data_IF_586326170247
#
_entry.id   IF_586326170247
#
_cell.length_a   1.000
_cell.length_b   1.000
_cell.length_c   1.000
_cell.angle_alpha   90.00
_cell.angle_beta   90.00
_cell.angle_gamma   90.00
#
_symmetry.space_group_name_H-M   'P 1'
#
loop_
_entity.id
_entity.type
_entity.pdbx_description
1 polymer ?
#
# COMPACT_ATOMS: atom_id res chain seq x y z
N UNK A 1 -14.24 14.99 -1.58
CA UNK A 1 -14.75 14.69 -2.54
C UNK A 1 -15.17 13.07 -1.94
N UNK A 2 -13.95 12.44 -2.17
CA UNK A 2 -13.44 10.94 -1.98
C UNK A 2 -13.96 10.10 -0.99
N UNK A 3 -14.10 11.32 0.45
CA UNK A 3 -13.69 10.94 2.04
C UNK A 3 -15.19 10.61 3.14
N UNK A 4 -16.43 11.03 1.91
CA UNK A 4 -17.84 11.66 2.82
C UNK A 4 -18.22 10.24 2.69
N UNK A 5 -19.17 9.41 3.24
CA UNK A 5 -20.11 8.50 3.88
C UNK A 5 -20.38 8.03 2.41
N UNK A 6 -20.55 6.55 2.27
CA UNK A 6 -21.13 5.89 1.26
C UNK A 6 -22.40 6.87 0.79
N UNK A 7 -23.24 7.10 -0.27
CA UNK A 7 -24.59 7.24 -0.75
C UNK A 7 -25.34 5.97 -1.00
N UNK A 8 -26.37 6.27 -1.21
CA UNK A 8 -27.73 4.91 -1.57
C UNK A 8 -27.20 4.31 -2.36
N UNK A 9 -26.52 4.22 -3.49
CA UNK A 9 -26.39 3.86 -4.83
C UNK A 9 -24.69 2.74 -4.18
N UNK A 10 -23.96 3.81 -3.88
CA UNK A 10 -22.72 3.36 -3.11
C UNK A 10 -22.75 1.84 -2.15
N UNK A 11 -23.99 2.16 -1.23
CA UNK A 11 -24.35 1.15 0.07
C UNK A 11 -24.85 -0.15 -1.01
N UNK A 12 -25.79 0.16 -1.88
CA UNK A 12 -26.25 -1.36 -2.90
C UNK A 12 -25.09 -1.74 -3.54
N UNK A 13 -24.22 -1.13 -4.19
CA UNK A 13 -23.20 -1.67 -5.20
C UNK A 13 -22.23 -2.66 -3.94
N UNK A 14 -22.21 -1.58 -2.94
CA UNK A 14 -20.95 -2.84 -1.52
C UNK A 14 -21.52 -4.13 -1.25
N UNK A 15 -22.86 -3.64 -0.99
CA UNK A 15 -24.21 -5.21 -0.90
C UNK A 15 -24.26 -6.33 -1.50
N UNK A 16 -24.03 -5.55 -3.07
CA UNK A 16 -24.10 -6.71 -3.83
C UNK A 16 -23.28 -7.58 -4.95
N UNK A 17 -21.58 -6.18 -4.19
CA UNK A 17 -20.53 -7.02 -4.62
C UNK A 17 -20.03 -7.67 -3.50
N UNK A 18 -20.55 -8.18 -2.28
CA UNK A 18 -20.33 -8.87 -1.27
C UNK A 18 -21.32 -10.27 -1.62
N UNK A 19 -22.26 -9.88 -2.23
CA UNK A 19 -23.01 -10.87 -2.39
C UNK A 19 -22.35 -12.31 -3.64
N UNK A 20 -21.61 -11.42 -4.70
CA UNK A 20 -20.91 -11.78 -5.66
C UNK A 20 -19.12 -12.93 -5.63
N UNK A 21 -18.91 -11.64 -4.77
CA UNK A 21 -17.72 -11.87 -4.27
C UNK A 21 -17.40 -12.09 -2.53
N UNK A 22 -18.20 -13.18 -2.05
CA UNK A 22 -18.54 -14.15 -0.44
C UNK A 22 -16.48 -13.50 0.23
N UNK A 23 -15.47 -13.72 -0.34
CA UNK A 23 -14.23 -13.66 0.33
C UNK A 23 -14.14 -11.77 0.57
N UNK A 24 -14.59 -10.90 -0.04
CA UNK A 24 -14.42 -9.71 0.64
C UNK A 24 -15.51 -9.38 2.17
N UNK A 25 -15.91 -10.62 1.91
CA UNK A 25 -17.25 -10.00 3.38
C UNK A 25 -16.34 -9.80 4.51
N UNK A 26 -15.21 -10.02 4.87
CA UNK A 26 -14.22 -9.57 5.91
C UNK A 26 -14.01 -7.98 6.00
N UNK A 27 -14.28 -7.74 4.74
CA UNK A 27 -13.46 -6.26 4.73
C UNK A 27 -14.74 -5.25 5.09
N UNK A 28 -14.54 -3.88 5.46
CA UNK A 28 -14.75 -3.22 6.09
C UNK A 28 -15.79 -2.27 4.90
N UNK A 29 -16.98 -1.53 4.88
CA UNK A 29 -17.56 -0.89 3.94
C UNK A 29 -16.57 0.08 3.32
N UNK A 30 -15.69 1.02 4.19
CA UNK A 30 -14.91 1.70 3.59
C UNK A 30 -13.85 1.39 2.36
N UNK A 31 -13.39 0.21 2.79
CA UNK A 31 -11.93 -0.58 2.22
C UNK A 31 -12.78 -0.52 1.04
N UNK A 32 -14.28 -1.21 1.13
CA UNK A 32 -14.52 -1.45 -0.15
C UNK A 32 -15.16 -0.43 -1.31
N UNK A 33 -15.82 0.90 -0.73
CA UNK A 33 -15.58 2.02 -1.21
C UNK A 33 -14.56 2.57 -1.67
N UNK A 34 -13.33 2.53 -1.68
CA UNK A 34 -12.30 3.01 -1.99
C UNK A 34 -12.10 2.44 -3.44
N UNK A 35 -12.14 1.54 -3.19
CA UNK A 35 -12.10 0.42 -4.65
C UNK A 35 -13.13 0.83 -5.46
N UNK A 36 -14.47 0.98 -4.71
CA UNK A 36 -15.38 1.77 -6.36
C UNK A 36 -15.76 2.77 -6.42
N UNK A 37 -15.08 3.63 -5.80
CA UNK A 37 -14.81 5.29 -5.72
C UNK A 37 -13.88 5.14 -6.68
N UNK A 38 -12.58 4.34 -6.72
CA UNK A 38 -11.20 4.46 -7.26
C UNK A 38 -11.57 4.00 -8.92
N UNK A 39 -12.59 3.49 -9.22
CA UNK A 39 -13.40 3.00 -10.62
C UNK A 39 -14.53 3.75 -11.57
N UNK A 40 -14.52 5.16 -10.49
CA UNK A 40 -15.84 5.98 -10.26
C UNK A 40 -17.17 5.10 -10.52
N UNK A 41 -17.39 4.38 -9.85
CA UNK A 41 -18.49 3.17 -9.55
C UNK A 41 -18.64 2.36 -10.45
N UNK A 42 -17.95 1.86 -11.61
CA UNK A 42 -18.08 1.13 -12.20
C UNK A 42 -18.00 -0.56 -11.45
N UNK A 43 -18.88 -1.09 -11.65
CA UNK A 43 -19.14 -2.45 -10.77
C UNK A 43 -18.48 -3.34 -11.13
N UNK A 44 -18.75 -3.97 -12.62
CA UNK A 44 -17.97 -4.91 -12.75
C UNK A 44 -16.42 -4.72 -13.04
N UNK A 45 -15.63 -3.27 -12.89
CA UNK A 45 -14.60 -3.58 -13.01
C UNK A 45 -13.94 -3.19 -11.29
N UNK A 46 -14.82 -2.91 -10.41
CA UNK A 46 -14.63 -2.84 -9.47
C UNK A 46 -14.66 -4.59 -8.32
N UNK A 47 -15.64 -5.29 -9.07
CA UNK A 47 -15.83 -6.68 -8.74
C UNK A 47 -13.94 -7.62 -9.02
N UNK A 48 -13.60 -7.24 -10.40
CA UNK A 48 -12.73 -7.86 -11.13
C UNK A 48 -11.04 -7.48 -10.76
N UNK A 49 -11.15 -6.05 -10.07
CA UNK A 49 -10.20 -5.68 -9.13
C UNK A 49 -10.02 -6.16 -7.42
N UNK A 50 -10.96 -6.28 -6.96
CA UNK A 50 -11.38 -6.75 -5.43
C UNK A 50 -11.10 -8.64 -5.69
N UNK A 51 -11.27 -8.86 -6.87
CA UNK A 51 -11.05 -10.70 -7.09
C UNK A 51 -9.58 -11.00 -7.17
N UNK A 52 -9.03 -9.57 -7.94
CA UNK A 52 -7.35 -9.59 -8.42
C UNK A 52 -6.54 -9.63 -6.59
N UNK A 53 -7.28 -8.60 -6.15
CA UNK A 53 -6.65 -8.12 -5.17
C UNK A 53 -6.69 -9.43 -3.50
N UNK A 54 -8.06 -10.22 -3.42
CA UNK A 54 -7.92 -11.02 -2.37
C UNK A 54 -6.80 -12.26 -2.68
N UNK A 55 -6.27 -12.58 -4.53
CA UNK A 55 -5.74 -13.74 -4.67
C UNK A 55 -4.58 -12.88 -4.47
N UNK A 56 -4.09 -11.28 -4.76
CA UNK A 56 -2.68 -10.99 -4.15
C UNK A 56 -2.30 -10.95 -2.78
N UNK A 57 -3.86 -10.48 -2.02
CA UNK A 57 -3.34 -10.72 -0.37
C UNK A 57 -3.04 -12.25 0.20
N UNK A 58 -3.79 -13.37 -0.71
CA UNK A 58 -3.42 -14.72 -0.42
C UNK A 58 -1.99 -14.92 -0.96
N UNK A 59 -1.88 -14.54 -1.78
CA UNK A 59 -0.10 -15.30 -2.55
C UNK A 59 0.65 -14.06 -1.57
N UNK A 60 0.65 -13.03 -1.14
CA UNK A 60 1.73 -12.50 -0.48
C UNK A 60 1.53 -12.61 1.05
N UNK A 61 0.88 -12.79 1.25
CA UNK A 61 0.51 -13.66 3.15
C UNK A 61 0.37 -12.39 3.84
N UNK A 62 -0.32 -11.14 3.50
CA UNK A 62 -0.51 -9.91 3.85
C UNK A 62 -1.59 -9.88 5.62
N UNK A 63 -2.17 -10.81 5.13
CA UNK A 63 -2.96 -10.46 6.60
C UNK A 63 -2.41 -11.19 7.31
N UNK A 64 -1.77 -12.39 7.29
CA UNK A 64 -0.68 -12.73 8.86
C UNK A 64 0.97 -12.40 8.25
N UNK A 65 1.06 -10.76 7.78
CA UNK A 65 2.22 -10.16 7.53
C UNK A 65 2.61 -9.96 8.71
N UNK A 66 2.32 -9.46 9.79
CA UNK A 66 3.02 -9.01 11.43
C UNK A 66 4.03 -10.63 12.04
N UNK A 67 2.92 -11.99 10.80
CA UNK A 67 4.18 -13.35 11.81
C UNK A 67 5.13 -13.53 10.74
N UNK A 68 5.47 -12.62 9.42
CA UNK A 68 6.46 -12.98 8.72
C UNK A 68 8.07 -12.40 9.62
N UNK A 69 8.68 -12.73 9.68
CA UNK A 69 10.23 -12.61 9.47
C UNK A 69 10.85 -12.03 8.68
N UNK A 70 11.18 -11.03 9.01
CA UNK A 70 11.70 -10.14 7.53
C UNK A 70 13.15 -10.48 7.55
N UNK A 71 14.07 -10.46 6.27
CA UNK A 71 15.59 -10.65 6.67
C UNK A 71 16.08 -9.61 7.22
N UNK A 72 17.10 -10.04 8.39
CA UNK A 72 17.81 -9.07 9.17
C UNK A 72 18.72 -7.76 8.42
N UNK A 73 19.24 -8.32 6.78
CA UNK A 73 19.37 -7.45 6.10
C UNK A 73 18.51 -5.83 5.64
N UNK A 74 17.09 -6.26 5.31
CA UNK A 74 16.10 -5.54 4.92
C UNK A 74 16.18 -4.62 6.32
N UNK A 75 16.09 -5.38 7.45
CA UNK A 75 15.84 -4.85 8.37
C UNK A 75 16.65 -3.30 9.30
N UNK A 76 18.13 -3.77 9.11
CA UNK A 76 19.04 -2.90 9.13
C UNK A 76 18.97 -1.95 8.23
N UNK A 77 18.85 -2.13 6.73
CA UNK A 77 19.86 -1.62 5.53
C UNK A 77 18.67 -1.20 5.01
N UNK A 78 17.10 -1.44 4.91
CA UNK A 78 16.34 -0.67 3.99
C UNK A 78 15.31 0.19 4.86
N UNK A 79 15.93 1.18 5.00
CA UNK A 79 15.66 2.31 6.02
C UNK A 79 14.49 2.87 5.08
N UNK A 80 13.39 2.83 6.34
CA UNK A 80 11.56 3.61 6.56
C UNK A 80 11.60 3.97 7.43
N UNK A 81 10.29 4.67 8.07
CA UNK A 81 10.02 5.41 8.99
C UNK A 81 8.50 5.80 9.38
N UNK A 82 7.63 6.07 9.78
CA UNK A 82 6.59 6.91 10.06
C UNK A 82 6.19 8.10 11.00
N UNK A 83 5.87 9.10 10.12
CA UNK A 83 5.96 10.96 10.67
C UNK A 83 4.55 11.18 10.97
N UNK A 84 3.99 11.66 11.51
CA UNK A 84 2.81 12.49 11.33
C UNK A 84 2.77 13.87 10.60
N UNK A 85 1.84 14.20 9.78
CA UNK A 85 1.87 15.26 8.72
C UNK A 85 0.97 15.88 10.10
N UNK A 86 0.55 17.42 9.87
CA UNK A 86 0.07 18.76 10.70
C UNK A 86 -1.12 18.33 10.77
N UNK A 87 -2.00 17.11 10.39
CA UNK A 87 -3.28 17.07 10.72
C UNK A 87 -3.23 15.47 11.17
N UNK A 88 -2.08 15.23 11.55
CA UNK A 88 -2.05 13.65 11.96
C UNK A 88 -2.11 12.23 11.34
N UNK A 89 -2.26 12.95 9.84
CA UNK A 89 -2.21 11.44 9.14
C UNK A 89 -0.79 11.16 8.68
N UNK A 90 -0.35 9.59 8.17
CA UNK A 90 0.89 9.34 8.37
C UNK A 90 1.33 9.31 7.06
N UNK A 91 2.89 9.46 7.28
CA UNK A 91 3.70 9.89 6.35
C UNK A 91 4.49 8.98 6.41
N UNK A 92 4.59 8.12 5.32
CA UNK A 92 5.60 6.92 4.89
C UNK A 92 6.70 7.35 3.94
N UNK A 93 7.96 7.46 5.27
CA UNK A 93 9.48 7.98 4.23
C UNK A 93 10.10 6.97 4.51
N UNK A 94 10.61 6.91 3.23
CA UNK A 94 11.30 6.22 2.59
C UNK A 94 13.15 6.54 2.33
N UNK A 95 13.77 6.12 3.09
CA UNK A 95 15.16 6.69 3.05
C UNK A 95 15.92 6.34 1.74
N UNK A 96 15.69 5.78 0.36
CA UNK A 96 15.88 5.32 -0.40
C UNK A 96 17.42 5.50 -1.21
N UNK A 97 17.82 6.85 -1.31
CA UNK A 97 19.23 7.34 -1.23
C UNK A 97 20.53 7.41 -0.54
N UNK A 98 20.18 7.02 0.69
CA UNK A 98 21.29 6.21 1.67
C UNK A 98 21.11 4.74 1.45
N UNK A 99 20.45 3.89 1.04
CA UNK A 99 20.26 2.78 0.61
C UNK A 99 21.30 2.02 0.07
N UNK A 100 21.97 1.48 0.25
CA UNK A 100 23.37 0.04 -0.47
C UNK A 100 22.22 -0.72 -1.19
N UNK A 101 21.48 -0.56 -2.57
CA UNK A 101 20.48 -0.83 -3.06
C UNK A 101 21.13 -2.35 -3.70
N UNK A 102 22.46 -2.42 -4.02
CA UNK A 102 22.96 -3.08 -4.75
C UNK A 102 23.34 -4.36 -3.76
N UNK A 103 24.85 -3.73 -2.61
CA UNK A 103 24.61 -4.64 -1.61
C UNK A 103 23.54 -5.49 -1.42
N UNK A 104 22.27 -4.86 -0.87
CA UNK A 104 21.07 -4.75 -0.29
C UNK A 104 20.71 -6.44 -1.36
N UNK A 105 20.21 -6.28 -2.50
CA UNK A 105 19.92 -7.26 -3.26
C UNK A 105 20.72 -8.33 -3.94
N UNK A 106 22.09 -8.41 -3.10
CA UNK A 106 23.03 -9.42 -3.39
C UNK A 106 22.79 -10.30 -2.56
N UNK A 107 22.31 -9.77 -1.28
CA UNK A 107 22.28 -10.36 0.00
C UNK A 107 21.17 -10.49 0.52
N UNK A 108 19.98 -10.25 -0.11
CA UNK A 108 18.21 -10.56 0.18
C UNK A 108 18.02 -11.08 -1.02
N UNK A 109 16.84 -11.93 -1.35
CA UNK A 109 15.75 -12.05 -2.32
C UNK A 109 14.84 -11.09 -3.20
N UNK A 110 14.41 -10.47 -4.38
CA UNK A 110 13.61 -9.27 -4.64
C UNK A 110 12.75 -9.43 -4.29
N UNK A 111 12.18 -10.76 -3.78
CA UNK A 111 10.77 -10.88 -3.14
C UNK A 111 10.84 -10.45 -2.22
N UNK A 112 11.42 -11.16 -0.85
CA UNK A 112 11.32 -10.56 0.33
C UNK A 112 11.72 -8.79 0.56
N UNK A 113 12.37 -8.07 -0.53
CA UNK A 113 12.30 -6.83 -0.77
C UNK A 113 11.40 -6.42 -0.75
N UNK A 114 9.85 -6.77 -1.89
CA UNK A 114 8.73 -6.60 -2.30
C UNK A 114 8.37 -6.84 -1.22
N UNK A 115 8.19 -7.93 -0.52
CA UNK A 115 7.16 -8.27 0.91
C UNK A 115 7.59 -7.32 1.84
N UNK A 116 8.81 -7.01 2.21
CA UNK A 116 9.30 -5.96 3.13
C UNK A 116 8.46 -4.52 2.98
N UNK A 117 8.88 -4.42 1.85
CA UNK A 117 7.82 -2.82 1.49
C UNK A 117 6.36 -2.69 1.43
N UNK A 118 6.12 -4.35 1.13
CA UNK A 118 4.67 -3.92 1.47
C UNK A 118 3.95 -4.05 2.67
N UNK A 119 4.76 -5.44 3.83
CA UNK A 119 4.51 -4.65 4.95
C UNK A 119 4.60 -3.12 5.85
N UNK A 120 4.97 -1.98 5.14
CA UNK A 120 5.62 -0.88 5.66
C UNK A 120 3.83 -0.16 5.16
N UNK A 121 3.68 -0.70 3.86
CA UNK A 121 2.37 0.00 3.15
C UNK A 121 1.18 -0.58 3.73
N UNK A 122 1.22 -1.62 4.32
CA UNK A 122 0.43 -2.32 5.37
C UNK A 122 0.30 -1.79 7.14
N UNK A 123 1.46 -1.95 7.08
CA UNK A 123 1.54 -0.75 8.47
C UNK A 123 1.28 0.74 8.49
N UNK A 124 1.11 1.51 7.39
CA UNK A 124 0.67 2.66 7.18
C UNK A 124 -0.65 2.54 6.67
N UNK A 125 -1.55 1.65 6.31
CA UNK A 125 -2.75 1.60 6.30
C UNK A 125 -3.35 0.99 7.44
N UNK A 126 -2.98 0.46 8.55
CA UNK A 126 -3.31 0.75 10.07
C UNK A 126 -3.61 1.98 10.52
N UNK A 127 -2.11 2.74 10.14
CA UNK A 127 -1.98 3.84 10.85
C UNK A 127 -3.12 4.87 10.37
N UNK A 128 -3.56 5.16 8.68
CA UNK A 128 -4.98 5.53 8.26
C UNK A 128 -5.97 5.31 8.87
N UNK A 129 -6.40 3.62 9.00
CA UNK A 129 -7.45 3.11 10.22
C UNK A 129 -7.76 3.72 11.05
N UNK A 130 -6.59 3.57 11.94
CA UNK A 130 -6.65 4.07 13.47
C UNK A 130 -6.98 5.94 13.15
N UNK A 131 -6.60 6.50 12.17
CA UNK A 131 -6.55 8.15 12.33
C UNK A 131 -8.08 8.53 11.68
N UNK A 132 -8.63 7.62 11.25
CA UNK A 132 -9.99 7.65 10.19
C UNK A 132 -10.88 7.47 11.47
N UNK A 133 -10.67 6.44 12.56
CA UNK A 133 -11.73 6.53 13.70
C UNK A 133 -11.82 7.64 14.80
N UNK A 134 -10.50 8.55 14.82
CA UNK A 134 -10.14 9.13 15.88
C UNK A 134 -10.92 10.81 14.80
N UNK A 135 -10.95 10.84 13.43
CA UNK A 135 -11.31 12.02 12.62
C UNK A 135 -12.73 11.86 12.66
N UNK A 136 -13.64 10.44 12.73
CA UNK A 136 -14.78 10.42 12.22
C UNK A 136 -14.95 10.68 10.99
N UNK A 137 -13.70 10.37 9.79
CA UNK A 137 -14.07 10.15 8.58
C UNK A 137 -14.19 8.33 8.26
N UNK A 138 -14.64 8.26 6.89
CA UNK A 138 -14.63 6.95 6.40
C UNK A 138 -13.35 5.73 6.13
N UNK A 139 -12.43 6.96 5.46
CA UNK A 139 -10.88 6.24 6.11
C UNK A 139 -10.02 7.97 5.89
N UNK A 140 -8.85 7.81 6.36
CA UNK A 140 -7.90 8.24 6.04
C UNK A 140 -6.62 8.09 4.80
N UNK A 141 -5.88 8.94 4.31
CA UNK A 141 -4.50 8.56 3.57
C UNK A 141 -3.42 9.20 3.84
N UNK A 142 -2.13 8.44 3.20
CA UNK A 142 -0.94 8.69 4.23
C UNK A 142 -0.61 9.49 3.13
N UNK A 143 0.54 10.04 3.34
CA UNK A 143 1.78 10.30 2.51
C UNK A 143 2.81 9.69 2.14
N UNK A 144 2.77 9.82 1.07
CA UNK A 144 4.49 8.93 0.40
C UNK A 144 5.75 10.12 0.79
N UNK A 145 6.86 9.83 1.09
CA UNK A 145 8.22 10.51 1.34
C UNK A 145 9.27 9.63 0.50
N UNK A 146 9.85 9.96 -0.62
CA UNK A 146 10.98 9.36 -1.31
C UNK A 146 12.42 10.34 -1.04
N UNK A 147 13.02 9.81 -0.13
CA UNK A 147 13.82 11.13 0.38
C UNK A 147 15.30 9.91 -0.57
N UNK A 148 15.68 10.98 -2.24
CA UNK A 148 16.88 10.07 -2.93
C UNK A 148 18.05 11.44 -2.59
N UNK A 149 17.98 11.99 -1.48
CA UNK A 149 19.57 12.30 -1.14
C UNK A 149 20.56 11.51 -1.32
N UNK A 150 21.67 11.48 -1.92
CA UNK A 150 22.60 10.78 -2.46
C UNK A 150 22.43 9.59 -3.35
N UNK A 151 21.05 9.59 -4.23
CA UNK A 151 21.40 8.95 -4.77
C UNK A 151 22.07 8.69 -5.88
N UNK A 152 22.70 7.83 -6.32
CA UNK A 152 23.79 7.28 -7.48
C UNK A 152 23.59 6.60 -8.77
N UNK A 153 24.57 6.53 -9.78
CA UNK A 153 24.58 5.48 -10.91
C UNK A 153 23.84 4.32 -10.31
N UNK A 154 24.20 3.68 -8.92
CA UNK A 154 24.70 2.19 -8.70
C UNK A 154 22.99 2.42 -8.39
N UNK A 155 22.27 3.40 -8.12
CA UNK A 155 20.99 3.05 -7.38
C UNK A 155 19.92 2.45 -9.23
N UNK A 156 20.24 2.77 -10.33
CA UNK A 156 19.89 3.13 -11.57
C UNK A 156 20.59 1.63 -12.18
N UNK A 157 21.70 1.54 -12.12
CA UNK A 157 22.79 0.46 -12.60
C UNK A 157 22.28 -1.32 -12.57
N UNK A 158 21.61 -1.33 -11.21
CA UNK A 158 20.69 -2.63 -10.32
C UNK A 158 19.58 -3.29 -11.32
N UNK A 159 20.12 -3.97 -12.54
CA UNK A 159 18.41 -4.43 -13.12
C UNK A 159 17.65 -4.75 -11.90
N UNK A 160 18.35 -5.80 -10.88
CA UNK A 160 17.29 -6.26 -10.39
C UNK A 160 16.88 -5.14 -9.61
N UNK A 161 17.29 -4.76 -8.91
CA UNK A 161 16.88 -3.26 -8.33
C UNK A 161 15.64 -2.58 -8.79
N UNK A 162 15.99 -2.49 -10.12
CA UNK A 162 15.15 -1.71 -11.12
C UNK A 162 13.67 -2.32 -11.43
N UNK A 163 13.91 -3.94 -11.58
CA UNK A 163 12.65 -4.87 -11.60
C UNK A 163 12.05 -4.72 -10.46
N UNK A 164 12.86 -5.24 -9.22
CA UNK A 164 12.15 -5.62 -8.35
C UNK A 164 11.11 -4.32 -7.40
N UNK A 165 11.71 -2.85 -7.82
CA UNK A 165 10.67 -1.59 -7.56
C UNK A 165 9.78 -1.54 -8.54
N UNK A 166 10.02 -1.52 -9.33
CA UNK A 166 9.68 -1.49 -11.09
C UNK A 166 8.19 -2.33 -10.80
N UNK A 167 8.37 -3.94 -10.15
CA UNK A 167 7.34 -4.68 -9.75
C UNK A 167 6.51 -4.34 -8.43
N UNK A 168 7.15 -3.66 -7.42
CA UNK A 168 6.37 -3.17 -6.33
C UNK A 168 5.68 -1.78 -6.60
N UNK A 169 6.17 -1.01 -7.28
CA UNK A 169 4.98 0.38 -8.22
C UNK A 169 3.79 -0.18 -8.71
N UNK A 170 3.80 -1.78 -9.83
CA UNK A 170 2.65 -1.64 -10.27
C UNK A 170 2.15 -2.53 -9.35
N UNK A 171 2.45 -3.57 -8.03
CA UNK A 171 1.25 -4.20 -7.24
C UNK A 171 0.90 -2.81 -6.11
N UNK A 172 1.75 -1.64 -5.69
CA UNK A 172 0.78 -0.67 -5.35
C UNK A 172 -0.44 -0.10 -6.08
N UNK A 173 -0.10 0.26 -7.55
CA UNK A 173 -1.11 0.99 -8.61
C UNK A 173 -2.48 -0.43 -7.81
N UNK A 174 -1.99 -1.14 -8.91
CA UNK A 174 -3.22 -2.12 -8.79
C UNK A 174 -3.54 -2.66 -7.22
N UNK A 175 -3.43 -2.58 -6.05
CA UNK A 175 -3.87 -2.99 -5.09
C UNK A 175 -3.86 -2.17 -3.77
N UNK A 176 -3.69 -0.94 -4.29
CA UNK A 176 -3.55 0.10 -3.05
C UNK A 176 -4.41 0.97 -3.44
N UNK A 177 -5.70 1.55 -4.16
CA UNK A 177 -6.23 2.57 -4.47
C UNK A 177 -6.44 4.10 -3.74
N UNK A 178 -6.44 4.67 -3.93
CA UNK A 178 -6.66 5.93 -3.35
C UNK A 178 -5.93 6.11 -1.40
N UNK A 179 -5.28 5.26 -1.99
CA UNK A 179 -4.25 5.61 -0.69
C UNK A 179 -3.81 6.61 -0.05
N UNK A 180 -3.13 7.33 -0.85
CA UNK A 180 -2.00 8.24 -0.83
C UNK A 180 -2.46 9.24 -1.29
N UNK A 181 -2.36 10.53 -0.66
CA UNK A 181 -2.92 12.05 -0.58
C UNK A 181 -2.16 12.69 -1.37
N UNK A 182 -0.48 12.26 -1.31
CA UNK A 182 0.30 12.66 -2.10
C UNK A 182 1.64 12.27 -2.31
N UNK A 183 2.61 12.35 -3.08
CA UNK A 183 3.87 11.54 -3.37
C UNK A 183 4.85 12.91 -3.11
N UNK A 184 6.30 13.23 -2.38
CA UNK A 184 6.81 13.97 -2.17
C UNK A 184 8.13 13.02 -2.55
N UNK A 185 8.85 14.24 -3.57
CA UNK A 185 10.29 13.70 -4.09
C UNK A 185 10.99 14.68 -2.97
N UNK A 186 12.66 14.25 -2.17
CA UNK A 186 13.05 15.21 -1.95
C UNK A 186 14.47 15.04 -1.98
#
# INVERSE_FOLDING_TARGET
MNRLPPDSEEKTAIRDLRTILPEIKPLSDSYVLRWLRSKNGRFDETADSLKKHVIFRKAWELDCIEEWEAPECLEKYCGYGFLPDKDGNPILMSLLGNCDVEGMLKSVASLDYIKFSLAAIEKGMKLCELRAVQTGHEWEQMMLVFDLDHVSTAHFGSRQFASAFTTLCMLFQEHYPLVLSKILII
#
